data_IF_882366782137
#
_entry.id   IF_882366782137
#
_cell.length_a   1.000
_cell.length_b   1.000
_cell.length_c   1.000
_cell.angle_alpha   90.00
_cell.angle_beta   90.00
_cell.angle_gamma   90.00
#
_symmetry.space_group_name_H-M   'P 1'
#
loop_
_entity.id
_entity.type
_entity.pdbx_description
1 polymer ?
#
# COMPACT_ATOMS: atom_id res chain seq x y z
N UNK A 1 -40.23 -17.05 -59.26
CA UNK A 1 -39.93 -18.21 -59.12
C UNK A 1 -38.03 -17.74 -59.38
N UNK A 2 -37.20 -17.69 -59.10
CA UNK A 2 -35.60 -17.71 -58.77
C UNK A 2 -35.55 -16.51 -58.00
N UNK A 3 -35.23 -16.42 -56.77
CA UNK A 3 -33.80 -16.32 -55.82
C UNK A 3 -33.91 -15.73 -54.35
N UNK A 4 -33.82 -17.32 -53.73
CA UNK A 4 -33.81 -17.69 -52.36
C UNK A 4 -32.69 -19.04 -51.64
N UNK A 5 -32.11 -19.48 -52.49
CA UNK A 5 -31.10 -20.19 -51.97
C UNK A 5 -29.61 -20.00 -52.17
N UNK A 6 -29.18 -19.19 -52.28
CA UNK A 6 -27.64 -18.94 -52.15
C UNK A 6 -27.17 -17.96 -51.26
N UNK A 7 -28.17 -17.94 -49.91
CA UNK A 7 -26.93 -17.67 -49.00
C UNK A 7 -26.83 -17.96 -47.80
N UNK A 8 -27.26 -19.53 -47.93
CA UNK A 8 -27.26 -20.62 -46.57
C UNK A 8 -26.22 -21.51 -45.96
N UNK A 9 -25.31 -21.71 -46.94
CA UNK A 9 -24.71 -22.77 -47.12
C UNK A 9 -22.98 -22.49 -46.82
N UNK A 10 -22.74 -21.48 -46.66
CA UNK A 10 -21.14 -21.16 -46.49
C UNK A 10 -20.85 -20.06 -44.87
N UNK A 11 -21.04 -21.28 -43.94
CA UNK A 11 -20.83 -20.51 -42.49
C UNK A 11 -20.22 -21.63 -41.72
N UNK A 12 -20.02 -23.02 -42.22
CA UNK A 12 -19.91 -24.50 -41.07
C UNK A 12 -18.50 -25.12 -41.43
N UNK A 13 -17.29 -24.39 -41.77
CA UNK A 13 -16.09 -24.65 -42.31
C UNK A 13 -15.34 -23.67 -41.91
N UNK A 14 -15.03 -23.35 -40.36
CA UNK A 14 -13.05 -22.78 -39.95
C UNK A 14 -13.47 -23.05 -38.35
N UNK A 15 -13.84 -23.68 -37.29
CA UNK A 15 -13.41 -24.18 -36.30
C UNK A 15 -12.76 -24.65 -35.52
N UNK A 16 -11.74 -25.24 -36.76
CA UNK A 16 -10.58 -25.94 -35.56
C UNK A 16 -9.29 -25.56 -35.94
N UNK A 17 -8.72 -25.53 -34.52
CA UNK A 17 -7.36 -25.15 -33.71
C UNK A 17 -7.05 -23.80 -34.63
N UNK A 18 -6.54 -23.03 -33.65
CA UNK A 18 -5.86 -22.35 -32.56
C UNK A 18 -5.88 -22.68 -31.59
N UNK A 19 -5.18 -23.59 -30.98
CA UNK A 19 -4.60 -23.82 -29.79
C UNK A 19 -3.62 -23.01 -29.73
N UNK A 20 -3.36 -21.95 -29.47
CA UNK A 20 -2.24 -21.35 -29.68
C UNK A 20 -1.76 -21.72 -28.15
N UNK A 21 0.07 -22.00 -28.13
CA UNK A 21 0.56 -22.58 -27.12
C UNK A 21 0.69 -21.22 -25.97
N UNK A 22 -0.56 -21.20 -24.69
CA UNK A 22 -0.48 -20.52 -23.49
C UNK A 22 0.77 -20.77 -23.47
N UNK A 23 1.50 -19.12 -23.20
CA UNK A 23 2.80 -19.08 -22.97
C UNK A 23 3.14 -19.71 -21.63
N UNK A 24 4.10 -20.73 -21.27
CA UNK A 24 4.04 -21.14 -20.38
C UNK A 24 4.30 -20.27 -19.08
N UNK A 25 3.36 -20.38 -17.87
CA UNK A 25 3.32 -19.41 -16.85
C UNK A 25 4.66 -19.70 -16.43
N UNK A 26 5.18 -18.61 -16.52
CA UNK A 26 7.10 -18.14 -15.76
C UNK A 26 6.87 -19.01 -14.92
N UNK A 27 7.62 -19.97 -14.59
CA UNK A 27 8.34 -20.54 -13.02
C UNK A 27 8.21 -19.29 -12.25
N UNK A 28 8.11 -19.62 -10.37
CA UNK A 28 7.67 -18.62 -9.53
C UNK A 28 8.82 -17.83 -9.19
N UNK A 29 8.92 -16.48 -9.92
CA UNK A 29 9.74 -15.87 -9.76
C UNK A 29 10.18 -15.64 -8.62
N UNK A 30 11.94 -16.01 -8.17
CA UNK A 30 12.33 -15.95 -7.05
C UNK A 30 12.49 -14.40 -6.58
N UNK A 31 11.53 -14.36 -5.79
CA UNK A 31 10.91 -13.13 -4.77
C UNK A 31 12.19 -12.80 -3.98
N UNK A 32 12.36 -11.82 -4.42
CA UNK A 32 13.96 -11.00 -3.91
C UNK A 32 12.88 -9.37 -2.67
N UNK A 33 14.45 -9.67 -2.04
CA UNK A 33 13.64 -8.29 -0.99
C UNK A 33 13.31 -6.97 -1.33
N UNK A 34 13.46 -6.52 -2.65
CA UNK A 34 13.06 -5.84 -3.13
C UNK A 34 11.21 -5.67 -3.93
N UNK A 35 10.79 -6.75 -4.54
CA UNK A 35 9.51 -6.87 -4.77
C UNK A 35 8.78 -7.18 -3.25
N UNK A 36 9.22 -7.65 -2.45
CA UNK A 36 8.36 -7.58 -1.34
C UNK A 36 7.93 -6.38 -0.74
N UNK A 37 9.61 -5.48 -0.31
CA UNK A 37 8.96 -3.93 -0.03
C UNK A 37 8.50 -3.48 -0.84
N UNK A 38 8.05 -3.49 -2.42
CA UNK A 38 7.35 -2.90 -3.06
C UNK A 38 6.08 -3.18 -2.83
N UNK A 39 5.52 -4.90 -3.37
CA UNK A 39 4.53 -5.32 -2.62
C UNK A 39 4.10 -4.82 -1.52
N UNK A 40 4.91 -4.91 -0.20
CA UNK A 40 4.17 -4.09 1.31
C UNK A 40 3.86 -2.50 0.85
N UNK A 41 4.42 -1.50 0.06
CA UNK A 41 4.56 -0.07 -0.12
C UNK A 41 2.64 -0.27 -0.71
N UNK A 42 2.55 -1.23 -1.36
CA UNK A 42 1.20 -1.30 -2.29
C UNK A 42 0.36 -1.78 -1.36
N UNK A 43 0.60 -1.97 -0.56
CA UNK A 43 -0.31 -2.68 0.56
C UNK A 43 -0.75 -2.00 0.78
N UNK A 44 -0.06 -1.01 1.18
CA UNK A 44 -0.22 0.25 2.57
C UNK A 44 -1.34 1.13 1.69
N UNK A 45 -0.47 1.48 0.32
CA UNK A 45 -1.51 2.68 -0.66
C UNK A 45 -2.88 2.31 -0.45
N UNK A 46 -2.87 0.87 -0.67
CA UNK A 46 -4.32 0.23 -0.98
C UNK A 46 -4.82 0.94 0.25
N UNK A 47 -4.64 0.21 1.54
CA UNK A 47 -5.31 0.54 2.07
C UNK A 47 -5.78 1.92 3.26
N UNK A 48 -4.55 2.96 2.35
CA UNK A 48 -4.96 4.48 2.49
C UNK A 48 -5.76 4.72 1.63
N UNK A 49 -6.12 4.28 0.55
CA UNK A 49 -7.01 4.53 -0.86
C UNK A 49 -8.53 4.36 -0.64
N UNK A 50 -8.34 3.06 0.69
CA UNK A 50 -9.62 2.48 1.00
C UNK A 50 -10.46 3.31 2.30
N UNK A 51 -9.41 3.70 3.09
CA UNK A 51 -9.82 4.92 3.97
C UNK A 51 -10.12 6.11 3.79
N UNK A 52 -9.13 6.71 2.22
CA UNK A 52 -9.89 7.88 1.56
C UNK A 52 -10.91 8.15 0.98
N UNK A 53 -11.16 7.02 0.40
CA UNK A 53 -13.13 6.57 -0.11
C UNK A 53 -14.08 6.81 1.19
N UNK A 54 -13.85 6.02 2.11
CA UNK A 54 -14.35 6.21 3.34
C UNK A 54 -14.99 7.36 3.90
N UNK A 55 -13.47 8.01 4.07
CA UNK A 55 -13.66 9.66 4.44
C UNK A 55 -14.72 10.66 3.44
N UNK A 56 -14.54 10.15 2.22
CA UNK A 56 -15.29 10.95 0.74
C UNK A 56 -16.49 11.14 0.72
N UNK A 57 -17.02 9.29 1.28
CA UNK A 57 -18.64 8.87 1.33
C UNK A 57 -19.19 9.42 2.40
N UNK A 58 -18.65 9.53 3.71
CA UNK A 58 -19.00 10.10 4.84
C UNK A 58 -18.95 11.88 4.25
N UNK A 59 -18.27 12.71 3.99
CA UNK A 59 -18.32 13.48 3.59
C UNK A 59 -19.33 14.14 2.43
N UNK A 60 -19.29 13.26 1.41
CA UNK A 60 -20.56 13.20 0.61
C UNK A 60 -22.12 12.97 1.27
N UNK A 61 -21.84 12.06 2.09
CA UNK A 61 -23.59 12.11 2.61
C UNK A 61 -23.48 13.39 3.63
N UNK A 62 -22.77 13.98 4.60
CA UNK A 62 -22.76 15.27 5.16
C UNK A 62 -23.09 16.01 4.16
N UNK A 63 -22.92 16.85 3.00
CA UNK A 63 -23.23 17.68 1.73
C UNK A 63 -24.87 16.87 1.79
N UNK A 64 -24.95 16.15 1.20
CA UNK A 64 -26.50 15.58 0.58
C UNK A 64 -27.51 15.96 1.97
N UNK A 65 -26.95 15.61 3.46
CA UNK A 65 -27.84 16.03 4.54
C UNK A 65 -28.20 17.59 4.98
N UNK A 66 -27.02 18.34 4.13
CA UNK A 66 -26.99 19.58 4.55
C UNK A 66 -27.73 20.01 2.80
N UNK A 67 -28.62 19.72 2.16
CA UNK A 67 -29.01 19.92 1.04
C UNK A 67 -27.83 20.31 -0.06
N UNK A 68 -26.89 20.17 -0.01
CA UNK A 68 -25.37 20.89 -1.02
C UNK A 68 -25.09 19.58 -2.05
N UNK A 69 -25.29 20.06 -3.27
CA UNK A 69 -25.03 19.10 -4.31
C UNK A 69 -23.58 18.80 -4.25
N UNK A 70 -22.66 17.02 -3.90
CA UNK A 70 -22.03 16.44 -3.49
C UNK A 70 -20.82 16.18 -5.16
N UNK A 71 -21.50 16.73 -5.91
CA UNK A 71 -20.45 16.80 -7.69
C UNK A 71 -19.08 16.16 -7.28
N UNK A 72 -18.32 17.58 -6.55
CA UNK A 72 -16.97 17.73 -7.10
C UNK A 72 -16.10 16.23 -6.00
N UNK A 73 -16.89 15.75 -4.59
CA UNK A 73 -16.89 14.98 -3.88
C UNK A 73 -16.89 13.35 -4.98
N UNK A 74 -18.48 13.48 -5.85
CA UNK A 74 -18.35 12.05 -6.27
C UNK A 74 -17.28 12.19 -7.65
N UNK A 75 -16.94 12.99 -8.22
CA UNK A 75 -15.41 13.32 -9.15
C UNK A 75 -14.59 12.20 -8.11
N UNK A 76 -13.89 13.01 -7.14
CA UNK A 76 -12.86 12.59 -6.06
C UNK A 76 -13.27 11.27 -6.16
N UNK A 77 -13.76 10.73 -5.25
CA UNK A 77 -14.70 9.48 -5.30
C UNK A 77 -13.77 8.66 -6.65
N UNK A 78 -14.64 8.88 -7.67
CA UNK A 78 -14.59 8.09 -8.72
C UNK A 78 -13.31 7.95 -9.21
N UNK A 79 -12.21 9.35 -9.08
CA UNK A 79 -10.93 9.16 -9.33
C UNK A 79 -9.83 8.50 -8.19
N UNK A 80 -10.33 8.14 -6.96
CA UNK A 80 -9.91 7.40 -5.79
C UNK A 80 -10.44 5.78 -6.43
N UNK A 81 -11.59 5.30 -6.11
CA UNK A 81 -11.70 4.08 -6.96
C UNK A 81 -11.02 3.90 -8.31
N UNK A 82 -10.93 4.11 -9.19
CA UNK A 82 -9.86 4.26 -10.33
C UNK A 82 -8.39 3.48 -9.88
N UNK A 83 -7.84 4.38 -9.42
CA UNK A 83 -6.97 4.13 -8.32
C UNK A 83 -6.61 2.79 -7.65
N UNK A 84 -7.58 2.55 -6.97
CA UNK A 84 -7.63 1.50 -6.37
C UNK A 84 -7.82 0.36 -6.95
N UNK A 85 -8.67 0.37 -7.89
CA UNK A 85 -8.62 -0.80 -9.04
C UNK A 85 -7.43 -1.55 -9.97
N UNK A 86 -6.54 -0.30 -10.16
CA UNK A 86 -5.36 0.01 -10.74
C UNK A 86 -4.58 -0.96 -10.06
N UNK A 87 -4.68 -0.44 -9.05
CA UNK A 87 -3.30 -1.21 -7.41
C UNK A 87 -4.21 -2.37 -7.28
N UNK A 88 -5.14 -2.69 -7.04
CA UNK A 88 -5.53 -4.13 -6.74
C UNK A 88 -5.09 -5.15 -7.81
N UNK A 89 -5.63 -4.98 -9.29
CA UNK A 89 -4.93 -5.69 -10.65
C UNK A 89 -3.53 -5.65 -10.69
N UNK A 90 -2.80 -4.87 -9.87
CA UNK A 90 -1.66 -4.77 -9.89
C UNK A 90 -1.07 -6.05 -8.93
N UNK A 91 -1.42 -5.62 -7.52
CA UNK A 91 -1.21 -6.35 -6.70
C UNK A 91 -1.62 -8.16 -6.57
N UNK A 92 -2.92 -8.23 -7.46
CA UNK A 92 -2.99 -9.41 -7.05
C UNK A 92 -2.12 -9.80 -8.73
N UNK A 93 -1.67 -9.27 -9.72
CA UNK A 93 -0.47 -9.53 -10.95
C UNK A 93 0.89 -10.27 -10.03
N UNK A 94 0.63 -9.56 -9.01
CA UNK A 94 2.43 -9.38 -8.28
C UNK A 94 2.27 -11.16 -7.30
N UNK A 95 0.94 -10.93 -6.71
CA UNK A 95 0.59 -12.15 -5.56
C UNK A 95 0.90 -13.48 -6.40
N UNK A 96 0.61 -13.46 -7.85
CA UNK A 96 0.21 -14.80 -8.46
C UNK A 96 1.82 -15.31 -8.91
N UNK A 97 2.48 -13.88 -8.89
CA UNK A 97 3.82 -14.09 -10.42
C UNK A 97 5.22 -14.36 -8.93
N UNK A 98 4.58 -13.94 -7.82
CA UNK A 98 5.91 -14.57 -6.65
C UNK A 98 5.44 -15.32 -5.45
N UNK A 99 4.00 -15.29 -5.63
CA UNK A 99 4.06 -16.51 -4.50
C UNK A 99 4.14 -15.23 -3.44
N UNK A 100 3.21 -14.43 -3.06
CA UNK A 100 2.95 -13.43 -2.06
C UNK A 100 1.57 -13.83 -1.21
N UNK A 101 1.28 -13.88 -0.12
CA UNK A 101 -0.55 -13.46 0.18
C UNK A 101 -0.58 -12.26 0.10
N UNK A 102 -1.63 -11.99 -0.32
CA UNK A 102 -2.28 -10.56 -0.47
C UNK A 102 -2.66 -10.35 0.79
N UNK A 103 -2.83 -9.08 1.86
CA UNK A 103 -3.14 -9.14 2.77
C UNK A 103 -4.60 -8.83 2.84
N UNK A 104 -5.60 -9.53 3.97
CA UNK A 104 -7.41 -8.55 3.61
C UNK A 104 -7.28 -7.08 3.53
N UNK A 105 -7.99 -6.33 3.25
CA UNK A 105 -8.45 -4.82 3.19
C UNK A 105 -9.16 -4.71 4.30
N UNK A 106 -8.64 -3.55 4.58
CA UNK A 106 -9.15 -3.31 6.12
C UNK A 106 -10.89 -2.70 5.62
N UNK A 107 -11.63 -3.43 6.52
CA UNK A 107 -13.68 -2.91 6.00
C UNK A 107 -13.69 -1.81 6.50
N UNK A 108 -14.31 -0.99 6.31
CA UNK A 108 -15.21 0.25 6.19
C UNK A 108 -15.63 0.31 7.61
N UNK A 109 -15.09 1.22 8.32
CA UNK A 109 -15.37 1.07 10.41
C UNK A 109 -14.38 -0.16 11.25
N UNK A 110 -13.07 -0.69 10.13
CA UNK A 110 -12.45 -1.08 11.10
C UNK A 110 -11.54 0.03 11.53
N UNK A 111 -11.84 0.66 13.23
CA UNK A 111 -11.39 1.06 14.08
C UNK A 111 -9.38 0.96 13.95
N UNK A 112 -8.23 1.35 13.15
CA UNK A 112 -7.45 1.23 12.80
C UNK A 112 -7.04 2.60 13.51
N UNK A 113 -6.82 3.05 15.27
CA UNK A 113 -6.42 3.79 15.86
C UNK A 113 -5.24 4.14 15.18
N UNK A 114 -4.98 4.98 13.94
CA UNK A 114 -3.76 5.34 13.35
C UNK A 114 -3.02 6.46 14.28
N UNK A 115 -3.66 7.15 14.81
CA UNK A 115 -3.39 8.04 16.28
C UNK A 115 -2.80 7.52 16.87
N UNK A 116 -3.36 6.34 17.68
CA UNK A 116 -2.50 5.75 18.23
C UNK A 116 -1.09 4.61 17.72
N UNK A 117 -1.25 3.79 16.33
CA UNK A 117 -0.02 3.48 15.67
C UNK A 117 1.19 4.33 15.59
N UNK A 118 0.38 5.60 14.62
CA UNK A 118 1.09 6.75 15.08
C UNK A 118 2.24 7.44 15.93
N UNK A 119 1.59 7.34 16.85
CA UNK A 119 1.98 7.91 18.28
C UNK A 119 3.10 6.65 18.63
N UNK A 120 2.63 5.40 18.99
CA UNK A 120 3.42 4.47 18.90
C UNK A 120 4.96 4.72 18.37
N UNK A 121 4.76 4.84 16.98
CA UNK A 121 5.74 4.98 16.30
C UNK A 121 6.83 6.17 16.96
N UNK A 122 6.01 6.98 16.93
CA UNK A 122 6.83 8.45 17.31
C UNK A 122 7.48 8.17 18.60
N UNK A 123 6.79 7.77 19.29
CA UNK A 123 7.61 7.57 20.81
C UNK A 123 8.74 6.09 20.79
N UNK A 124 8.35 5.37 20.04
CA UNK A 124 9.59 4.61 19.90
C UNK A 124 11.01 5.10 18.87
N UNK A 125 10.14 5.71 18.01
CA UNK A 125 11.88 6.80 17.37
C UNK A 125 12.33 7.69 18.42
N UNK A 126 11.30 8.47 18.89
CA UNK A 126 11.79 9.27 19.97
C UNK A 126 12.58 8.14 21.56
N UNK A 127 12.58 7.46 21.35
CA UNK A 127 13.12 6.61 22.73
C UNK A 127 14.13 6.07 22.13
N UNK A 128 14.18 5.85 21.06
CA UNK A 128 15.39 5.17 20.43
C UNK A 128 16.24 6.78 19.82
N UNK A 129 16.08 7.58 19.44
CA UNK A 129 16.95 9.06 19.76
C UNK A 129 17.37 9.81 21.01
N UNK A 130 16.62 9.32 22.74
CA UNK A 130 16.96 9.38 23.58
C UNK A 130 18.26 8.79 24.17
N UNK A 131 18.01 7.29 23.76
CA UNK A 131 19.16 6.18 24.34
C UNK A 131 20.36 6.54 23.10
N UNK A 132 20.26 6.99 21.82
CA UNK A 132 21.25 7.38 21.34
C UNK A 132 22.09 8.69 21.69
N UNK A 133 21.69 9.19 22.04
CA UNK A 133 22.02 10.89 23.12
C UNK A 133 22.41 10.73 24.09
N UNK A 134 21.64 9.70 25.18
CA UNK A 134 22.20 9.35 26.33
C UNK A 134 24.02 8.63 26.55
N UNK A 135 23.78 7.80 25.65
CA UNK A 135 25.30 7.39 25.31
C UNK A 135 26.53 8.16 24.67
N UNK A 136 26.03 9.34 23.85
CA UNK A 136 26.81 10.09 23.27
C UNK A 136 27.16 11.31 24.58
N UNK A 137 26.60 11.62 25.61
CA UNK A 137 26.40 12.52 26.05
C UNK A 137 27.46 11.45 27.50
N UNK A 138 27.52 10.79 27.76
CA UNK A 138 27.97 9.70 28.78
C UNK A 138 29.38 9.55 28.29
N UNK A 139 29.54 9.52 26.85
CA UNK A 139 30.75 8.52 26.52
C UNK A 139 31.70 10.22 26.48
N UNK A 140 31.07 11.51 26.51
CA UNK A 140 31.51 12.84 26.07
C UNK A 140 31.78 13.20 27.93
N UNK A 141 30.61 12.63 28.49
CA UNK A 141 31.17 13.39 30.41
C UNK A 141 32.50 12.61 30.32
N UNK A 142 32.52 11.06 30.51
CA UNK A 142 33.26 10.08 30.80
C UNK A 142 34.65 11.15 30.27
N UNK A 143 34.96 11.58 28.97
CA UNK A 143 35.86 11.95 28.42
C UNK A 143 36.76 13.27 28.70
N UNK A 144 35.64 14.17 29.45
CA UNK A 144 35.84 14.95 29.89
C UNK A 144 36.48 15.06 31.07
N UNK A 145 35.51 13.87 32.33
CA UNK A 145 36.40 13.73 33.37
C UNK A 145 37.86 12.96 33.60
N UNK A 146 38.24 12.24 31.95
CA UNK A 146 39.58 12.12 32.25
C UNK A 146 40.47 12.68 31.88
N UNK A 147 40.21 14.21 31.65
CA UNK A 147 40.82 15.51 31.13
C UNK A 147 41.29 16.16 32.10
N UNK A 148 40.44 15.71 33.36
CA UNK A 148 40.33 16.77 34.78
C UNK A 148 41.79 16.03 35.67
N UNK A 149 42.39 16.41 35.85
CA UNK A 149 43.36 16.48 36.99
C UNK A 149 42.76 16.79 38.19
N UNK A 150 42.54 15.47 38.75
CA UNK A 150 42.10 15.70 40.04
C UNK A 150 43.12 15.84 41.31
N UNK A 151 44.51 16.09 40.74
CA UNK A 151 45.53 16.17 41.99
C UNK A 151 45.36 17.27 42.51
N UNK A 152 45.21 18.40 41.71
CA UNK A 152 44.79 19.83 42.31
C UNK A 152 43.80 19.65 43.24
N UNK A 153 42.39 19.12 42.90
CA UNK A 153 41.73 19.46 44.44
C UNK A 153 42.28 18.68 45.63
N UNK A 154 43.55 18.19 45.74
CA UNK A 154 43.82 17.49 47.20
C UNK A 154 45.09 18.07 47.59
N UNK A 155 44.81 19.62 47.53
CA UNK A 155 45.82 20.22 48.32
C UNK A 155 44.85 20.97 49.41
N UNK A 156 44.80 20.56 50.45
CA UNK A 156 44.34 21.35 52.23
C UNK A 156 45.53 20.44 52.89
#
# INVERSE_FOLDING_TARGET
MKSFHVLLTTLTATLMMSLAPCPALAGPGETTPAIKAEFKKLCSKRAQLVRTLAKLDNKAADMLASGDDPIEINAEQTAAQDELDLLQLRLESMSIRHDLLLPSTPKPGDRIDEEKQMESKARSMFLSGQERTNRIVLKRTRRMLSRIDFTSFNRN
#
